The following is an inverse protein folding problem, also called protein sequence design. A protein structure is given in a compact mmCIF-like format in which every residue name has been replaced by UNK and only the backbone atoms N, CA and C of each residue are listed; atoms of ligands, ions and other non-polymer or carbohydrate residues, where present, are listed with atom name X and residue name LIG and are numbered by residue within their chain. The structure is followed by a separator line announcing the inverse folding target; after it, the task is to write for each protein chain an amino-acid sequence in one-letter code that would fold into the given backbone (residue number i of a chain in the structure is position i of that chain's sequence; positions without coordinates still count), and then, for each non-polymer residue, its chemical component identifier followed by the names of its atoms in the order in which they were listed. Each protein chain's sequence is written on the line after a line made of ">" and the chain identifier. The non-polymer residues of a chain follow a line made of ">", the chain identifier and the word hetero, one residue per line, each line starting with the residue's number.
data_IF_750164631080
#
_entry.id   IF_750164631080
#
_cell.length_a   1.000
_cell.length_b   1.000
_cell.length_c   1.000
_cell.angle_alpha   90.00
_cell.angle_beta   90.00
_cell.angle_gamma   90.00
#
_symmetry.space_group_name_H-M   'P 1'
#
loop_
_entity.id
_entity.type
_entity.pdbx_description
1 polymer ?
#
# COMPACT_ATOMS: atom_id res chain seq x y z
N UNK A 1 19.18 9.35 8.65
CA UNK A 1 19.22 8.24 7.43
C UNK A 1 17.78 7.31 7.47
N UNK A 2 17.25 7.81 6.70
CA UNK A 2 15.58 7.65 6.25
C UNK A 2 15.71 5.74 6.33
N UNK A 3 15.09 5.14 7.20
CA UNK A 3 14.70 3.82 6.69
C UNK A 3 13.20 3.28 5.97
N UNK A 4 13.16 2.67 5.30
CA UNK A 4 12.02 2.21 4.47
C UNK A 4 11.91 0.82 3.84
N UNK A 5 10.62 -0.01 4.62
CA UNK A 5 10.19 -1.51 4.57
C UNK A 5 9.31 -1.29 3.27
N UNK A 6 9.20 -2.37 2.78
CA UNK A 6 8.21 -3.15 1.88
C UNK A 6 7.50 -4.09 2.36
N UNK A 7 6.61 -4.43 2.06
CA UNK A 7 5.65 -5.69 2.82
C UNK A 7 4.34 -5.66 1.71
N UNK A 8 4.47 -7.08 1.05
CA UNK A 8 3.07 -7.84 0.87
C UNK A 8 2.14 -8.14 1.75
N UNK A 9 1.28 -6.89 2.07
CA UNK A 9 0.71 -7.65 3.49
C UNK A 9 -0.46 -9.50 3.45
N UNK A 10 -1.01 -9.13 1.52
CA UNK A 10 -2.04 -10.26 1.89
C UNK A 10 -3.15 -10.09 2.71
N UNK A 11 -3.69 -9.33 2.69
CA UNK A 11 -4.82 -8.65 3.61
C UNK A 11 -3.97 -8.20 4.79
N UNK A 12 -4.23 -6.86 5.03
CA UNK A 12 -3.73 -6.27 5.91
C UNK A 12 -4.58 -6.12 7.48
N UNK A 13 -5.88 -7.01 6.96
CA UNK A 13 -6.37 -7.57 8.69
C UNK A 13 -5.67 -8.61 8.69
N UNK A 14 -5.30 -9.57 8.16
CA UNK A 14 -4.48 -10.67 8.40
C UNK A 14 -3.35 -10.68 8.51
N UNK A 15 -2.72 -9.77 8.68
CA UNK A 15 -1.40 -8.88 8.81
C UNK A 15 -1.32 -8.44 10.20
N UNK A 16 -2.52 -7.97 10.80
CA UNK A 16 -2.71 -7.22 11.92
C UNK A 16 -3.14 -8.61 13.02
N UNK A 17 -3.39 -9.84 12.68
CA UNK A 17 -3.81 -10.64 13.19
C UNK A 17 -2.38 -11.75 13.30
N UNK A 18 -1.12 -11.86 12.43
CA UNK A 18 -0.21 -11.96 12.47
C UNK A 18 0.55 -11.37 13.41
N UNK A 19 0.87 -9.82 14.01
CA UNK A 19 1.72 -8.86 14.94
C UNK A 19 2.46 -8.03 14.14
N UNK A 20 1.89 -7.41 13.06
CA UNK A 20 2.59 -6.56 11.89
C UNK A 20 2.58 -5.22 12.97
N UNK A 21 1.69 -5.04 13.38
CA UNK A 21 1.62 -3.93 14.01
C UNK A 21 2.68 -3.97 15.54
N UNK A 22 2.24 -5.07 15.74
CA UNK A 22 3.28 -4.94 17.21
C UNK A 22 4.83 -5.02 16.62
N UNK A 23 4.82 -5.48 15.66
CA UNK A 23 6.38 -5.53 15.03
C UNK A 23 6.60 -3.80 14.82
N UNK A 24 5.81 -3.44 14.41
CA UNK A 24 5.84 -1.89 13.90
C UNK A 24 5.94 -0.91 14.46
N UNK A 25 5.89 -1.04 15.88
CA UNK A 25 5.86 -0.17 17.47
C UNK A 25 7.30 -0.73 17.43
N UNK A 26 7.49 -1.76 17.89
CA UNK A 26 9.09 -2.46 18.02
C UNK A 26 10.14 -2.02 17.46
N UNK A 27 9.99 -1.76 16.26
CA UNK A 27 11.08 -1.40 15.20
C UNK A 27 10.72 0.03 14.47
N UNK A 28 9.70 0.59 14.43
CA UNK A 28 9.68 2.07 14.26
C UNK A 28 10.44 2.61 13.22
N UNK A 29 9.83 1.67 11.80
CA UNK A 29 10.50 2.14 10.72
C UNK A 29 10.18 3.29 9.97
N UNK A 30 10.57 4.27 9.19
CA UNK A 30 10.12 5.64 9.06
C UNK A 30 9.00 5.75 7.87
N UNK A 31 9.46 4.62 7.28
CA UNK A 31 8.51 5.08 6.14
C UNK A 31 8.39 3.17 5.81
N UNK A 32 6.72 2.76 5.87
CA UNK A 32 6.42 1.72 5.47
C UNK A 32 5.56 1.55 3.86
N UNK A 33 6.03 0.86 2.79
CA UNK A 33 4.96 1.08 1.78
C UNK A 33 4.72 -0.85 2.00
N UNK A 34 3.21 -0.64 1.64
CA UNK A 34 2.40 -2.10 2.07
C UNK A 34 1.67 -2.00 0.57
N UNK A 35 1.55 -3.37 0.23
CA UNK A 35 0.91 -3.60 -1.09
C UNK A 35 0.05 -4.75 -0.58
N UNK A 36 -1.19 -4.82 -1.33
CA UNK A 36 -2.27 -6.35 -0.95
C UNK A 36 -3.22 -5.96 0.07
N UNK A 37 -3.67 -5.03 0.00
CA UNK A 37 -3.91 -4.47 1.63
C UNK A 37 -5.40 -5.35 1.74
N UNK A 38 -5.93 -5.65 0.28
CA UNK A 38 -7.51 -6.68 0.38
C UNK A 38 -8.55 -6.02 1.30
N UNK A 39 -8.61 -4.86 1.64
CA UNK A 39 -9.97 -3.83 2.40
C UNK A 39 -9.96 -2.61 2.03
N UNK A 40 -10.83 -2.66 1.90
CA UNK A 40 -11.77 -0.88 1.41
C UNK A 40 -11.11 -0.13 2.74
N UNK A 41 -10.90 1.30 2.81
CA UNK A 41 -10.73 2.51 3.67
C UNK A 41 -11.95 2.27 5.41
N UNK A 42 -12.92 2.31 4.35
CA UNK A 42 -14.29 1.89 5.41
C UNK A 42 -14.17 1.14 6.34
N UNK A 43 -13.33 0.02 6.13
CA UNK A 43 -13.13 -1.34 7.07
C UNK A 43 -12.58 -1.24 8.21
N UNK A 44 -11.27 -0.08 8.10
CA UNK A 44 -10.47 0.00 8.18
C UNK A 44 -10.44 1.48 9.61
N UNK A 45 -11.56 1.34 10.08
CA UNK A 45 -11.68 2.89 10.80
C UNK A 45 -10.77 2.55 12.66
N UNK A 46 -10.72 1.69 12.60
CA UNK A 46 -9.86 1.18 13.85
C UNK A 46 -8.54 1.45 14.00
N UNK A 47 -8.03 1.12 14.96
CA UNK A 47 -6.81 1.19 15.43
C UNK A 47 -6.71 -0.53 15.77
N UNK A 48 -6.16 -1.10 15.00
CA UNK A 48 -4.59 -0.93 14.74
C UNK A 48 -3.89 0.27 13.66
N UNK A 49 -5.15 -0.04 12.67
CA UNK A 49 -4.54 0.42 11.18
C UNK A 49 -4.41 1.86 10.87
N UNK A 50 -4.67 2.40 12.13
CA UNK A 50 -3.68 3.78 12.15
C UNK A 50 -3.03 3.98 13.42
N UNK A 51 -2.07 3.15 13.21
CA UNK A 51 -0.95 3.42 14.66
C UNK A 51 -0.64 4.56 14.79
N UNK A 52 0.26 4.97 16.06
CA UNK A 52 0.03 6.38 16.75
C UNK A 52 1.86 6.46 16.61
N UNK A 53 1.93 7.90 16.13
CA UNK A 53 2.94 7.87 14.98
C UNK A 53 3.26 8.14 14.09
N UNK A 54 2.10 7.74 13.22
CA UNK A 54 2.76 7.14 11.74
C UNK A 54 1.35 8.38 11.08
N UNK A 55 1.59 8.84 9.89
CA UNK A 55 0.61 8.99 8.57
C UNK A 55 0.38 8.18 8.28
N UNK A 56 -0.86 7.32 7.58
CA UNK A 56 -1.25 6.74 7.60
C UNK A 56 -2.28 6.58 6.14
N UNK A 57 -1.79 6.43 5.09
CA UNK A 57 -2.39 6.75 3.62
C UNK A 57 -2.69 5.00 2.77
N UNK A 58 -3.98 5.17 2.73
CA UNK A 58 -4.87 3.75 2.08
C UNK A 58 -5.02 4.10 0.09
N UNK A 59 -5.16 3.62 -0.26
CA UNK A 59 -5.17 3.40 -1.96
C UNK A 59 -6.20 2.16 -2.04
N UNK A 60 -7.27 2.18 -2.07
CA UNK A 60 -7.86 0.65 -2.12
C UNK A 60 -8.73 0.74 -3.47
N UNK A 61 -8.50 -0.65 -3.88
CA UNK A 61 -9.20 -1.31 -5.45
C UNK A 61 -11.01 -0.92 -5.40
N UNK A 62 -11.65 -0.65 -6.04
CA UNK A 62 -13.35 -0.30 -6.22
C UNK A 62 -13.62 -1.66 -5.50
N UNK A 63 -13.08 -2.91 -6.26
CA UNK A 63 -13.80 -4.23 -5.68
C UNK A 63 -13.51 -4.65 -4.36
N UNK A 64 -14.08 -5.16 -3.17
CA UNK A 64 -13.48 -5.80 -2.27
C UNK A 64 -12.73 -6.78 -2.06
N UNK A 65 -11.93 -6.15 -1.30
CA UNK A 65 -11.34 -7.87 -1.03
C UNK A 65 -9.79 -8.11 -1.63
N UNK A 66 -9.79 -7.06 -2.17
CA UNK A 66 -8.46 -7.32 -3.82
C UNK A 66 -7.65 -5.89 -3.56
N UNK A 67 -6.79 -6.62 -4.06
CA UNK A 67 -5.70 -5.30 -4.09
C UNK A 67 -5.53 -4.00 -2.99
N UNK A 68 -5.00 -3.36 -3.50
CA UNK A 68 -4.94 -2.19 -2.83
C UNK A 68 -3.46 -1.50 -2.01
N UNK A 69 -3.26 -0.40 -2.16
CA UNK A 69 -1.69 -0.26 -1.62
C UNK A 69 -1.91 0.71 -0.32
N UNK A 70 -0.74 0.55 0.80
CA UNK A 70 -1.01 1.67 1.38
C UNK A 70 0.54 2.42 1.81
N UNK A 71 0.82 3.91 2.58
CA UNK A 71 2.03 4.29 2.76
C UNK A 71 1.69 4.45 4.12
N UNK A 72 2.79 3.89 5.59
CA UNK A 72 2.62 4.58 6.93
C UNK A 72 4.12 5.86 6.66
N UNK A 73 4.23 6.44 7.45
CA UNK A 73 5.17 7.39 7.15
C UNK A 73 5.10 7.80 8.78
N UNK A 74 6.42 8.53 9.45
CA UNK A 74 6.68 9.10 10.61
C UNK A 74 6.73 10.63 10.14
N UNK A 75 6.94 10.50 8.78
CA UNK A 75 7.59 11.83 8.18
C UNK A 75 5.79 12.60 7.49
N UNK A 76 5.64 13.82 7.81
CA UNK A 76 4.52 14.32 6.80
C UNK A 76 4.71 14.53 5.59
N UNK A 77 4.13 13.52 4.76
CA UNK A 77 4.63 13.89 3.09
C UNK A 77 4.03 15.25 2.73
N UNK A 78 4.68 16.38 2.12
CA UNK A 78 4.01 17.15 1.47
C UNK A 78 2.99 16.77 0.12
N UNK A 79 2.96 15.75 -0.49
CA UNK A 79 1.92 15.51 -1.35
C UNK A 79 1.86 14.06 -1.51
N UNK A 80 0.85 13.86 -1.60
CA UNK A 80 0.16 11.95 -2.20
C UNK A 80 -0.55 12.36 -3.23
N UNK A 81 -0.11 11.08 -3.97
CA UNK A 81 -0.69 11.02 -4.89
C UNK A 81 -1.07 9.57 -5.52
N UNK A 82 -2.17 9.38 -5.27
CA UNK A 82 -3.01 7.75 -5.64
C UNK A 82 -4.11 7.16 -6.90
N UNK A 83 -2.76 8.32 -7.92
CA UNK A 83 -3.29 7.77 -9.50
C UNK A 83 -2.50 8.11 -10.66
N UNK A 84 -2.15 6.88 -10.94
CA UNK A 84 -1.29 7.08 -12.02
C UNK A 84 -1.59 7.61 -13.08
N UNK A 85 -2.69 7.75 -13.79
CA UNK A 85 -3.52 8.15 -14.62
C UNK A 85 -4.08 7.20 -15.60
N UNK A 86 -3.97 6.00 -15.32
CA UNK A 86 -4.23 4.87 -16.05
C UNK A 86 -5.16 4.44 -15.34
N UNK A 87 -6.63 3.85 -15.72
CA UNK A 87 -7.65 3.24 -14.98
C UNK A 87 -6.98 1.90 -14.49
N UNK A 88 -6.27 1.17 -15.37
CA UNK A 88 -6.56 -0.31 -14.72
C UNK A 88 -5.59 -0.44 -13.85
N UNK A 89 -4.76 0.40 -13.26
CA UNK A 89 -4.20 0.78 -12.38
C UNK A 89 -5.00 1.69 -10.98
N UNK A 90 -5.36 2.75 -11.30
CA UNK A 90 -6.12 3.67 -10.63
C UNK A 90 -7.46 3.09 -9.93
N UNK A 91 -8.03 2.20 -10.28
CA UNK A 91 -9.60 1.00 -9.98
C UNK A 91 -9.19 -0.20 -8.82
N UNK A 92 -7.75 -0.27 -9.03
CA UNK A 92 -7.12 -1.09 -8.34
C UNK A 92 -6.46 -0.91 -7.48
N UNK A 93 -6.58 -0.05 -6.75
CA UNK A 93 -5.66 0.74 -6.05
C UNK A 93 -4.29 0.16 -5.77
N UNK A 94 -3.35 -0.08 -7.05
CA UNK A 94 -2.00 -0.06 -6.88
C UNK A 94 -0.98 0.62 -6.99
N UNK A 95 -1.26 2.01 -6.91
CA UNK A 95 -0.38 3.21 -7.16
C UNK A 95 -0.90 4.43 -5.65
N UNK A 96 0.68 4.15 -4.76
CA UNK A 96 0.34 5.10 -4.05
C UNK A 96 1.83 5.68 -4.11
N UNK A 97 2.28 7.20 -3.94
CA UNK A 97 3.26 7.96 -4.05
C UNK A 97 3.27 8.91 -2.71
N UNK A 98 4.00 9.00 -2.17
CA UNK A 98 4.39 10.23 -0.86
C UNK A 98 5.84 11.02 -1.47
N UNK A 99 5.56 12.33 -1.58
CA UNK A 99 6.04 13.15 -1.80
C UNK A 99 6.92 13.58 -0.88
N UNK A 100 8.20 13.97 -0.57
CA UNK A 100 8.69 14.94 0.63
C UNK A 100 10.15 15.59 -0.24
N UNK A 101 10.18 16.62 0.91
CA UNK A 101 11.44 17.48 0.14
C UNK A 101 12.74 16.58 -0.02
N UNK A 102 13.15 16.59 -1.23
CA UNK A 102 14.28 15.19 -1.88
C UNK A 102 13.73 14.51 -2.14
N UNK A 103 12.71 13.48 -1.84
CA UNK A 103 12.89 11.99 -1.81
C UNK A 103 11.23 11.51 -2.48
N UNK A 104 10.86 10.86 -3.45
CA UNK A 104 9.36 10.45 -3.56
C UNK A 104 9.46 9.41 -3.10
N UNK A 105 8.48 8.41 -2.61
CA UNK A 105 8.32 7.02 -2.09
C UNK A 105 7.48 6.40 -2.94
N UNK A 106 6.92 5.00 -3.37
CA UNK A 106 5.89 4.41 -3.71
C UNK A 106 6.17 3.35 -3.76
N UNK A 107 4.74 3.10 -3.39
CA UNK A 107 4.38 1.82 -2.95
C UNK A 107 3.68 1.31 -4.04
N UNK A 108 3.91 -0.28 -4.89
CA UNK A 108 3.44 -0.31 -6.31
C UNK A 108 2.88 -1.89 -6.55
N UNK A 109 1.99 -2.34 -6.42
CA UNK A 109 1.18 -3.58 -6.83
C UNK A 109 1.14 -4.27 -7.96
N UNK A 110 2.16 -4.96 -8.61
CA UNK A 110 2.12 -5.40 -9.69
C UNK A 110 1.04 -6.48 -9.99
N UNK A 111 0.69 -6.98 -10.94
CA UNK A 111 -0.15 -8.12 -11.37
C UNK A 111 0.30 -8.80 -11.05
N UNK A 112 -0.15 -9.83 -10.58
CA UNK A 112 0.12 -11.44 -10.35
C UNK A 112 0.20 -12.04 -11.98
N UNK A 113 1.22 -12.85 -12.53
CA UNK A 113 0.84 -13.30 -14.06
C UNK A 113 0.65 -14.71 -13.93
N UNK A 114 0.50 -15.45 -12.72
CA UNK A 114 0.56 -17.03 -12.52
C UNK A 114 -0.70 -17.13 -11.87
N UNK A 115 -1.74 -17.11 -11.79
CA UNK A 115 -3.13 -17.77 -11.73
C UNK A 115 -4.06 -17.74 -13.68
N UNK A 116 -3.76 -17.00 -14.60
CA UNK A 116 -3.98 -17.52 -15.63
C UNK A 116 -3.51 -16.29 -17.08
N UNK A 117 -3.95 -16.59 -17.93
CA UNK A 117 -3.59 -15.57 -19.12
C UNK A 117 -3.75 -14.06 -19.20
N UNK A 118 -5.11 -14.36 -18.84
CA UNK A 118 -5.73 -12.80 -18.67
C UNK A 118 -5.07 -12.07 -17.32
N UNK A 119 -4.62 -12.58 -16.39
CA UNK A 119 -3.40 -12.44 -14.99
C UNK A 119 -2.06 -11.71 -16.06
N UNK A 120 -1.71 -12.42 -16.86
CA UNK A 120 -0.56 -12.48 -17.11
C UNK A 120 0.02 -10.75 -18.16
N UNK A 121 -1.46 -11.15 -18.89
CA UNK A 121 -1.87 -9.60 -19.82
C UNK A 121 -1.61 -8.67 -19.35
N UNK A 122 -2.08 -8.41 -18.36
CA UNK A 122 -2.42 -7.40 -17.33
C UNK A 122 -1.65 -7.40 -16.77
N UNK A 123 -0.46 -8.24 -16.14
CA UNK A 123 1.15 -7.70 -15.66
C UNK A 123 1.87 -7.35 -17.13
N UNK A 124 1.90 -8.04 -17.78
CA UNK A 124 2.37 -7.15 -19.55
C UNK A 124 2.44 -5.15 -19.75
N UNK A 125 0.94 -5.59 -19.79
CA UNK A 125 0.10 -3.75 -19.82
C UNK A 125 0.78 -3.03 -18.64
N UNK A 126 1.22 -3.37 -17.23
CA UNK A 126 1.16 -2.79 -16.32
C UNK A 126 2.78 -2.44 -16.46
N UNK A 127 3.99 -3.69 -17.02
CA UNK A 127 5.34 -3.13 -17.39
C UNK A 127 5.31 -2.01 -18.19
N UNK A 128 4.60 -2.29 -19.07
CA UNK A 128 4.52 -1.31 -20.81
C UNK A 128 4.39 0.12 -20.06
#
# INVERSE_FOLDING_TARGET
>A
MVSIVTLNANGIRAAARKGFFAWLEREQPDIVCIQETKAQEHQLDDSPFYPAGYHCYYNDAERKGYSGTAIYSRLKPRKVINRLGWDPADCEGRYLQADYEGLSVVSLYLPSGSSNEAALEKKYAFMD
#
